data_IF_125697300168
#
_entry.id   IF_125697300168
#
_cell.length_a   1.000
_cell.length_b   1.000
_cell.length_c   1.000
_cell.angle_alpha   90.00
_cell.angle_beta   90.00
_cell.angle_gamma   90.00
#
_symmetry.space_group_name_H-M   'P 1'
#
loop_
_entity.id
_entity.type
_entity.pdbx_description
1 polymer ?
#
# COMPACT_ATOMS: atom_id res chain seq x y z
N UNK A 1 19.19 -31.96 2.58
CA UNK A 1 20.01 -31.35 3.54
C UNK A 1 19.92 -30.11 3.39
N UNK A 2 19.13 -29.12 3.97
CA UNK A 2 18.71 -27.78 3.48
C UNK A 2 19.68 -26.84 4.06
N UNK A 3 20.64 -25.89 2.73
CA UNK A 3 21.74 -24.97 3.54
C UNK A 3 20.68 -24.55 4.79
N UNK A 4 21.54 -24.57 5.67
CA UNK A 4 21.36 -23.66 7.12
C UNK A 4 20.90 -21.94 6.34
N UNK A 5 20.10 -21.43 7.25
CA UNK A 5 20.90 -19.42 7.28
C UNK A 5 22.00 -19.15 8.26
N UNK A 6 23.04 -18.70 7.83
CA UNK A 6 23.92 -18.53 8.63
C UNK A 6 24.08 -17.59 10.07
N UNK A 7 24.88 -17.59 10.63
CA UNK A 7 24.52 -17.17 11.97
C UNK A 7 24.80 -15.79 12.14
N UNK A 8 25.53 -15.12 11.37
CA UNK A 8 25.70 -13.90 11.28
C UNK A 8 24.52 -12.75 10.69
N UNK A 9 23.98 -13.86 9.95
CA UNK A 9 22.52 -13.15 9.26
C UNK A 9 21.16 -13.23 9.82
N UNK A 10 21.24 -14.27 10.87
CA UNK A 10 20.35 -14.45 12.07
C UNK A 10 20.27 -13.42 13.26
N UNK A 11 21.73 -12.91 13.23
CA UNK A 11 21.89 -11.61 13.95
C UNK A 11 21.52 -10.45 14.12
N UNK A 12 21.84 -10.28 12.32
CA UNK A 12 21.30 -9.01 11.99
C UNK A 12 19.74 -8.98 11.20
N UNK A 13 19.29 -9.87 11.18
CA UNK A 13 17.52 -9.95 11.37
C UNK A 13 17.09 -9.29 12.15
N UNK A 14 17.79 -10.24 13.72
CA UNK A 14 17.08 -10.00 14.95
C UNK A 14 17.39 -8.01 15.29
N UNK A 15 18.57 -8.07 15.21
CA UNK A 15 19.12 -6.58 15.21
C UNK A 15 18.36 -5.61 14.64
N UNK A 16 17.69 -5.96 13.38
CA UNK A 16 16.84 -5.27 12.20
C UNK A 16 15.37 -4.92 12.69
N UNK A 17 14.83 -6.36 13.09
CA UNK A 17 13.49 -6.39 13.27
C UNK A 17 13.63 -6.07 14.98
N UNK A 18 13.98 -5.61 15.68
CA UNK A 18 14.39 -5.37 17.13
C UNK A 18 13.91 -3.62 16.67
N UNK A 19 14.82 -2.84 15.85
CA UNK A 19 14.61 -1.74 16.11
C UNK A 19 13.83 -1.38 15.12
N UNK A 20 12.31 -1.94 14.23
CA UNK A 20 11.83 -1.31 12.95
C UNK A 20 10.57 -1.71 13.32
N UNK A 21 10.33 -3.06 14.25
CA UNK A 21 8.50 -4.22 14.16
C UNK A 21 7.92 -2.96 14.36
N UNK A 22 8.23 -1.73 15.45
CA UNK A 22 6.84 -0.44 15.62
C UNK A 22 6.77 0.15 14.40
N UNK A 23 7.78 0.39 13.45
CA UNK A 23 7.77 1.51 13.03
C UNK A 23 6.35 1.58 11.69
N UNK A 24 5.50 2.47 12.18
CA UNK A 24 4.53 2.26 11.08
C UNK A 24 4.60 4.21 10.20
N UNK A 25 5.31 4.06 9.18
CA UNK A 25 5.32 4.35 8.04
C UNK A 25 4.04 5.40 7.53
N UNK A 26 3.06 5.07 7.46
CA UNK A 26 2.09 5.62 6.65
C UNK A 26 1.45 6.57 7.96
N UNK A 27 1.67 6.12 9.33
CA UNK A 27 1.17 7.18 10.33
C UNK A 27 1.37 8.86 9.97
N UNK A 28 2.97 8.82 9.55
CA UNK A 28 3.23 9.98 9.08
C UNK A 28 2.89 10.76 7.57
N UNK A 29 2.29 9.69 6.97
CA UNK A 29 1.92 10.21 5.25
C UNK A 29 0.38 10.83 5.20
N UNK A 30 -0.52 9.79 6.27
CA UNK A 30 -1.38 10.48 6.48
C UNK A 30 -1.77 11.75 7.06
N UNK A 31 -2.73 12.90 6.50
CA UNK A 31 -3.30 14.30 6.36
C UNK A 31 -4.12 14.05 8.09
N UNK A 32 -3.61 15.30 9.34
CA UNK A 32 -4.38 14.74 10.36
C UNK A 32 -5.47 15.59 10.03
N UNK A 33 -5.69 16.79 9.00
CA UNK A 33 -6.28 17.85 9.04
C UNK A 33 -7.43 17.21 7.60
N UNK A 34 -6.98 15.62 7.08
CA UNK A 34 -7.95 15.60 6.22
C UNK A 34 -9.71 15.55 5.72
N UNK A 35 -10.38 15.39 6.53
CA UNK A 35 -11.67 15.88 6.73
C UNK A 35 -11.97 17.12 6.84
N UNK A 36 -11.70 18.23 7.70
CA UNK A 36 -11.59 19.61 7.25
C UNK A 36 -10.91 20.32 6.55
N UNK A 37 -9.64 20.04 5.90
CA UNK A 37 -9.69 20.59 4.61
C UNK A 37 -10.72 20.18 3.26
N UNK A 38 -10.92 18.47 3.47
CA UNK A 38 -12.17 18.02 1.97
C UNK A 38 -13.27 19.24 2.16
N UNK A 39 -13.80 19.43 3.63
CA UNK A 39 -14.98 20.53 3.52
C UNK A 39 -14.75 21.90 3.24
N UNK A 40 -13.29 22.04 3.62
CA UNK A 40 -13.21 23.37 2.82
C UNK A 40 -13.38 23.29 1.07
N UNK A 41 -12.34 22.57 0.88
CA UNK A 41 -12.32 22.43 -0.25
C UNK A 41 -13.55 22.34 -1.49
N UNK A 42 -14.40 21.54 -1.23
CA UNK A 42 -15.88 21.23 -1.33
C UNK A 42 -16.60 22.80 -1.10
N UNK A 43 -16.65 23.23 -0.30
CA UNK A 43 -17.10 24.66 -0.35
C UNK A 43 -16.47 25.67 -0.92
N UNK A 44 -15.54 25.61 -1.15
CA UNK A 44 -14.47 26.51 -2.21
C UNK A 44 -15.59 26.55 -3.47
N UNK A 45 -15.29 25.24 -4.19
CA UNK A 45 -16.37 24.73 -5.05
C UNK A 45 -17.49 25.38 -5.29
N UNK A 46 -18.22 24.60 -4.30
CA UNK A 46 -19.60 25.97 -4.14
C UNK A 46 -20.12 27.10 -4.38
N UNK A 47 -18.56 27.99 -3.70
CA UNK A 47 -18.57 29.62 -4.01
C UNK A 47 -17.79 29.96 -5.48
N UNK A 48 -17.45 28.46 -6.29
CA UNK A 48 -16.65 28.96 -7.61
C UNK A 48 -14.82 29.52 -7.20
N UNK A 49 -14.14 29.11 -6.30
CA UNK A 49 -13.09 29.61 -5.52
C UNK A 49 -11.77 28.75 -6.12
N UNK A 50 -10.78 29.13 -6.63
CA UNK A 50 -9.95 27.76 -6.34
C UNK A 50 -9.43 28.09 -5.26
N UNK A 51 -9.07 26.27 -4.33
CA UNK A 51 -8.93 26.01 -3.25
C UNK A 51 -7.57 25.04 -3.38
N UNK A 52 -6.36 25.22 -3.04
CA UNK A 52 -5.64 23.91 -2.85
C UNK A 52 -5.13 23.53 -1.06
N UNK A 53 -5.77 22.60 -1.00
CA UNK A 53 -5.52 22.06 0.78
C UNK A 53 -4.44 22.40 1.31
N UNK A 54 -4.17 22.87 2.52
CA UNK A 54 -2.86 23.12 3.25
C UNK A 54 -2.92 21.79 4.79
N UNK A 55 -2.08 20.53 4.13
CA UNK A 55 -2.26 19.47 5.13
C UNK A 55 -1.25 19.24 6.18
N UNK A 56 -1.82 19.10 7.15
CA UNK A 56 -1.21 19.14 8.49
C UNK A 56 -0.29 17.31 8.60
N UNK A 57 0.66 17.23 9.48
CA UNK A 57 0.98 15.95 9.56
C UNK A 57 1.89 15.96 11.18
N UNK A 58 1.70 15.05 11.33
CA UNK A 58 2.51 14.84 12.63
C UNK A 58 4.04 14.25 12.95
N UNK A 59 4.81 14.84 13.58
CA UNK A 59 6.60 14.96 13.10
C UNK A 59 6.50 13.46 13.85
N UNK A 60 8.12 13.14 13.43
CA UNK A 60 8.73 12.03 14.06
C UNK A 60 8.84 11.91 15.32
N UNK A 61 8.31 10.86 15.79
CA UNK A 61 8.57 10.55 17.28
C UNK A 61 9.87 9.96 17.60
N UNK A 62 9.99 10.17 18.73
CA UNK A 62 11.66 10.26 19.55
C UNK A 62 11.96 8.27 18.88
N UNK A 63 11.20 7.81 19.32
CA UNK A 63 11.49 6.00 18.85
C UNK A 63 11.38 5.66 18.06
N UNK A 64 10.76 6.13 16.96
CA UNK A 64 11.12 5.93 15.47
C UNK A 64 12.40 6.43 14.75
N UNK A 65 12.60 7.98 15.66
CA UNK A 65 13.45 8.87 15.01
C UNK A 65 14.65 7.74 15.25
N UNK A 66 15.22 6.54 16.82
CA UNK A 66 16.05 6.18 17.11
C UNK A 66 16.01 5.07 16.62
N UNK A 67 15.18 4.49 16.45
CA UNK A 67 15.39 3.30 14.86
C UNK A 67 15.71 3.44 14.16
N UNK A 68 15.67 4.41 13.38
CA UNK A 68 15.79 4.62 11.92
C UNK A 68 17.41 5.06 12.21
N UNK A 69 18.05 6.08 13.02
CA UNK A 69 19.34 6.43 13.15
C UNK A 69 20.01 4.54 13.55
N UNK A 70 19.46 4.28 14.39
CA UNK A 70 19.93 2.53 14.29
C UNK A 70 20.45 2.03 13.35
N UNK A 71 19.49 1.52 12.48
CA UNK A 71 19.16 1.19 10.93
C UNK A 71 20.37 1.48 10.61
N UNK A 72 20.43 3.30 10.28
CA UNK A 72 21.25 3.73 9.01
C UNK A 72 22.95 3.65 9.90
N UNK A 73 23.14 3.16 11.48
CA UNK A 73 24.73 3.05 11.39
C UNK A 73 24.68 1.28 11.42
N UNK A 74 24.08 0.42 10.94
CA UNK A 74 24.00 -0.82 11.02
C UNK A 74 25.00 -0.90 9.87
N UNK A 75 26.11 -2.11 10.05
CA UNK A 75 27.14 -2.34 9.01
C UNK A 75 26.24 -3.83 8.17
N UNK A 76 26.34 -3.31 7.33
CA UNK A 76 25.43 -4.97 6.04
C UNK A 76 26.36 -5.83 5.75
N UNK A 77 26.15 -6.81 5.28
CA UNK A 77 27.63 -8.03 5.07
C UNK A 77 27.25 -7.86 3.09
N UNK A 78 28.27 -8.07 2.50
CA UNK A 78 28.54 -7.93 1.08
C UNK A 78 28.08 -9.20 0.49
N UNK A 79 27.01 -9.97 1.02
CA UNK A 79 26.51 -11.30 0.47
C UNK A 79 24.90 -11.61 -0.40
N UNK A 80 24.27 -12.43 -0.57
CA UNK A 80 22.74 -12.33 -1.04
C UNK A 80 21.85 -11.88 0.20
N UNK A 81 22.21 -12.37 1.14
CA UNK A 81 21.22 -11.72 2.24
C UNK A 81 21.72 -10.32 2.71
N UNK A 82 23.13 -9.33 2.66
CA UNK A 82 23.62 -8.32 2.78
C UNK A 82 22.70 -7.79 1.41
N UNK A 83 22.58 -7.61 0.15
CA UNK A 83 21.78 -7.32 -0.96
C UNK A 83 20.17 -6.76 -0.56
N UNK A 84 20.03 -7.54 0.11
CA UNK A 84 18.00 -8.02 0.53
C UNK A 84 18.42 -6.82 1.47
N UNK A 85 18.91 -7.08 2.84
CA UNK A 85 19.16 -5.93 4.19
C UNK A 85 19.52 -4.84 3.47
N UNK A 86 20.39 -4.22 2.69
CA UNK A 86 20.58 -2.86 2.27
C UNK A 86 19.33 -2.24 1.34
N UNK A 87 18.51 -2.98 0.66
CA UNK A 87 16.98 -2.54 0.24
C UNK A 87 16.27 -2.26 1.04
N UNK A 88 16.29 -3.28 2.13
CA UNK A 88 15.36 -3.07 3.35
C UNK A 88 15.46 -1.59 3.68
N UNK A 89 17.11 -1.46 4.02
CA UNK A 89 18.19 -0.32 4.89
C UNK A 89 17.56 0.98 3.66
N UNK A 90 17.94 0.75 2.87
CA UNK A 90 17.37 1.99 1.71
C UNK A 90 15.91 3.03 1.72
N UNK A 91 14.93 1.71 2.06
CA UNK A 91 13.66 1.73 2.01
C UNK A 91 13.27 2.69 3.26
N UNK A 92 13.58 2.12 4.25
CA UNK A 92 13.26 3.03 5.84
C UNK A 92 14.21 4.34 5.48
N UNK A 93 15.32 4.18 5.51
CA UNK A 93 16.37 5.67 5.23
C UNK A 93 15.29 6.67 3.99
N UNK A 94 14.87 6.21 2.70
CA UNK A 94 14.26 7.36 1.90
C UNK A 94 12.55 8.02 2.77
N UNK A 95 11.99 6.90 3.37
CA UNK A 95 10.92 7.32 4.20
C UNK A 95 11.25 7.89 5.39
N UNK A 96 12.39 8.22 5.49
CA UNK A 96 13.13 8.79 6.79
C UNK A 96 12.76 10.30 6.32
N UNK A 97 13.49 10.36 5.13
CA UNK A 97 13.73 11.50 4.52
C UNK A 97 12.52 12.01 3.72
N UNK A 98 11.92 11.62 3.38
CA UNK A 98 10.63 12.26 3.00
C UNK A 98 10.10 12.86 4.37
N UNK A 99 9.95 12.09 5.47
CA UNK A 99 9.10 12.80 6.38
C UNK A 99 9.59 13.81 7.05
N UNK A 100 11.18 13.84 6.97
CA UNK A 100 12.14 15.06 7.59
C UNK A 100 11.58 16.34 6.28
N UNK A 101 11.53 16.00 5.12
CA UNK A 101 11.67 17.20 4.01
C UNK A 101 10.82 17.32 3.60
N UNK A 102 9.21 17.49 3.71
CA UNK A 102 7.92 17.65 3.62
C UNK A 102 7.96 18.63 2.71
N UNK A 103 8.99 19.96 2.28
CA UNK A 103 8.76 20.78 1.43
C UNK A 103 8.75 19.89 -0.32
N UNK A 104 7.95 20.58 -1.25
CA UNK A 104 7.29 19.77 -2.55
C UNK A 104 8.67 19.37 -3.30
N UNK A 105 9.90 19.84 -3.41
CA UNK A 105 10.93 19.37 -4.04
C UNK A 105 11.38 18.31 -3.67
N UNK A 106 12.28 18.53 -2.63
CA UNK A 106 12.46 17.59 -1.48
C UNK A 106 11.93 16.28 -1.55
N UNK A 107 10.81 16.35 -0.91
CA UNK A 107 9.78 15.58 -0.31
C UNK A 107 9.70 14.40 -1.72
N UNK A 108 9.18 15.32 -2.85
CA UNK A 108 9.02 14.40 -3.94
C UNK A 108 9.95 13.71 -4.87
N UNK A 109 11.16 14.45 -4.87
CA UNK A 109 12.25 13.29 -4.86
C UNK A 109 12.68 12.29 -4.10
N UNK A 110 12.44 11.86 -3.22
CA UNK A 110 12.61 10.87 -2.02
C UNK A 110 11.49 9.87 -2.43
N UNK A 111 10.39 10.60 -2.85
CA UNK A 111 8.81 9.49 -3.22
C UNK A 111 9.87 9.02 -4.48
N UNK A 112 9.76 10.03 -5.36
CA UNK A 112 10.46 9.61 -6.92
C UNK A 112 11.43 8.50 -6.51
N UNK A 113 12.51 8.36 -5.55
CA UNK A 113 13.74 7.30 -5.57
C UNK A 113 12.94 6.12 -4.87
N UNK A 114 11.93 6.01 -3.92
CA UNK A 114 11.17 5.16 -3.16
C UNK A 114 9.95 4.48 -3.87
N UNK A 115 9.37 5.06 -4.60
CA UNK A 115 8.14 4.49 -5.49
C UNK A 115 8.16 4.55 -6.95
N UNK A 116 9.19 5.09 -7.58
CA UNK A 116 9.15 5.91 -8.77
C UNK A 116 8.06 7.00 -9.27
N UNK A 117 8.14 6.69 -10.83
CA UNK A 117 6.91 7.71 -10.96
C UNK A 117 6.07 6.70 -12.61
N UNK A 118 4.95 6.83 -12.48
CA UNK A 118 4.01 6.06 -13.53
C UNK A 118 4.89 6.21 -15.03
N UNK A 119 5.13 5.28 -15.85
CA UNK A 119 5.49 5.42 -17.11
C UNK A 119 4.79 6.14 -18.33
N UNK A 120 5.21 6.58 -19.03
CA UNK A 120 3.76 6.90 -20.45
C UNK A 120 3.67 5.54 -20.65
N UNK A 121 4.17 5.07 -20.94
CA UNK A 121 3.23 3.76 -21.19
C UNK A 121 1.81 3.27 -20.37
N UNK A 122 2.20 3.52 -18.81
CA UNK A 122 1.51 3.12 -18.09
C UNK A 122 0.22 4.11 -17.81
N UNK A 123 0.53 5.08 -18.03
CA UNK A 123 -0.20 6.31 -18.21
C UNK A 123 -1.13 6.32 -19.22
N UNK A 124 -0.80 5.83 -20.37
CA UNK A 124 -1.68 5.17 -22.04
C UNK A 124 -2.44 4.73 -21.69
N UNK A 125 -2.02 3.40 -21.11
CA UNK A 125 -2.83 1.95 -20.88
C UNK A 125 -4.18 2.70 -19.57
N UNK A 126 -3.56 3.39 -18.59
CA UNK A 126 -4.37 3.85 -17.60
C UNK A 126 -5.63 4.78 -18.38
N UNK A 127 -5.11 5.17 -19.39
CA UNK A 127 -6.30 6.25 -20.28
C UNK A 127 -6.84 5.65 -21.11
N UNK A 128 -6.47 4.28 -21.33
CA UNK A 128 -7.46 3.54 -22.74
C UNK A 128 -8.59 2.76 -21.51
N UNK A 129 -7.80 2.52 -20.56
CA UNK A 129 -9.25 1.69 -19.74
C UNK A 129 -9.87 2.45 -19.47
N UNK A 130 -9.87 4.06 -18.74
CA UNK A 130 -10.79 4.90 -18.33
C UNK A 130 -11.85 5.57 -19.61
N UNK A 131 -11.46 5.06 -20.69
CA UNK A 131 -11.80 5.39 -21.92
C UNK A 131 -12.82 4.48 -22.17
N UNK A 132 -12.53 3.33 -22.22
CA UNK A 132 -12.96 1.89 -22.22
C UNK A 132 -14.23 1.66 -21.74
N UNK A 133 -14.34 1.25 -20.47
CA UNK A 133 -15.15 1.61 -19.17
C UNK A 133 -15.32 2.62 -18.64
N UNK A 134 -16.60 2.95 -19.05
CA UNK A 134 -17.60 4.18 -18.67
C UNK A 134 -18.03 4.35 -16.83
N UNK A 135 -18.24 5.33 -16.36
CA UNK A 135 -18.53 5.51 -15.40
C UNK A 135 -19.67 4.68 -15.40
N UNK A 136 -20.00 3.67 -14.11
CA UNK A 136 -21.40 3.07 -13.82
C UNK A 136 -22.16 4.02 -12.77
N UNK A 137 -23.36 4.17 -12.80
CA UNK A 137 -23.85 4.29 -11.45
C UNK A 137 -23.99 3.27 -10.32
N UNK A 138 -23.75 3.30 -9.43
CA UNK A 138 -23.52 2.58 -7.89
C UNK A 138 -25.11 2.35 -7.48
N UNK A 139 -25.48 1.45 -7.92
CA UNK A 139 -26.84 0.67 -8.14
C UNK A 139 -27.29 0.22 -6.89
N UNK A 140 -26.58 -0.12 -5.69
CA UNK A 140 -26.78 -0.87 -4.56
C UNK A 140 -26.76 -0.36 -3.56
N UNK A 141 -27.69 -1.31 -1.93
CA UNK A 141 -27.84 -0.81 -0.98
C UNK A 141 -26.59 -0.67 -0.44
N UNK A 142 -26.12 0.60 0.46
CA UNK A 142 -25.00 0.49 0.97
C UNK A 142 -25.51 0.23 2.98
N UNK A 143 -23.98 -0.70 3.33
CA UNK A 143 -23.84 -1.43 4.41
C UNK A 143 -22.91 -0.23 5.00
N UNK A 144 -23.28 -0.10 6.02
CA UNK A 144 -22.23 1.00 7.64
C UNK A 144 -21.38 0.31 8.02
N UNK A 145 -20.35 1.18 8.77
CA UNK A 145 -19.02 0.41 8.87
C UNK A 145 -19.37 -0.59 10.02
N UNK A 146 -20.46 -0.80 10.77
CA UNK A 146 -20.67 -2.15 11.46
C UNK A 146 -20.78 -3.66 11.10
N UNK A 147 -21.55 -3.45 10.18
CA UNK A 147 -21.80 -4.52 9.20
C UNK A 147 -19.97 -5.08 8.28
N UNK A 148 -19.22 -4.33 8.25
CA UNK A 148 -17.82 -4.62 7.50
C UNK A 148 -17.26 -5.11 8.96
N UNK A 149 -17.14 -4.82 9.83
CA UNK A 149 -16.53 -5.09 11.28
C UNK A 149 -16.95 -6.29 11.41
N UNK A 150 -18.09 -6.43 11.47
CA UNK A 150 -18.52 -7.53 12.15
C UNK A 150 -18.30 -9.23 10.75
N UNK A 151 -18.40 -8.83 9.40
CA UNK A 151 -18.08 -9.52 7.83
C UNK A 151 -16.66 -10.35 8.51
N UNK A 152 -15.70 -9.13 8.73
CA UNK A 152 -14.44 -9.38 8.77
C UNK A 152 -13.55 -10.36 10.05
N UNK A 153 -14.40 -9.38 10.67
CA UNK A 153 -14.28 -10.57 12.58
C UNK A 153 -14.72 -11.77 12.25
N UNK A 154 -15.96 -12.23 11.85
CA UNK A 154 -16.01 -13.66 11.44
C UNK A 154 -15.24 -14.59 10.12
N UNK A 155 -14.94 -13.80 9.18
CA UNK A 155 -13.98 -14.19 8.37
C UNK A 155 -12.71 -14.67 9.05
N UNK A 156 -11.76 -13.61 10.14
CA UNK A 156 -10.91 -14.20 10.86
C UNK A 156 -10.78 -15.35 11.57
N UNK A 157 -12.29 -15.39 12.29
CA UNK A 157 -12.04 -16.38 13.19
C UNK A 157 -12.73 -17.63 12.73
N UNK A 158 -13.10 -17.31 11.26
CA UNK A 158 -13.49 -18.78 10.34
C UNK A 158 -12.09 -19.33 9.99
N UNK A 159 -10.79 -18.87 10.19
CA UNK A 159 -9.52 -18.93 9.72
C UNK A 159 -8.77 -19.54 10.65
N UNK A 160 -9.49 -19.50 12.39
CA UNK A 160 -8.34 -19.47 13.27
C UNK A 160 -7.68 -18.00 13.39
N UNK A 161 -7.40 -17.15 13.19
CA UNK A 161 -6.72 -16.09 12.92
C UNK A 161 -7.20 -14.94 14.16
N UNK A 162 -6.99 -15.28 15.44
CA UNK A 162 -6.66 -14.66 16.86
C UNK A 162 -6.25 -13.31 17.36
N UNK A 163 -4.88 -12.91 16.22
CA UNK A 163 -4.21 -11.96 16.70
C UNK A 163 -4.28 -10.90 16.16
N UNK A 164 -5.20 -10.72 15.43
CA UNK A 164 -5.94 -9.94 14.64
C UNK A 164 -7.06 -8.89 15.00
N UNK A 165 -7.22 -7.61 14.97
CA UNK A 165 -8.38 -6.83 15.80
C UNK A 165 -8.72 -6.27 14.32
N UNK A 166 -9.81 -5.38 14.30
CA UNK A 166 -10.54 -4.73 13.68
C UNK A 166 -10.81 -3.21 14.49
N UNK A 167 -10.61 -1.85 13.98
CA UNK A 167 -10.34 -1.08 14.64
C UNK A 167 -10.69 -0.15 13.66
N UNK A 168 -11.42 1.65 14.48
CA UNK A 168 -11.83 2.48 13.30
C UNK A 168 -10.93 3.24 13.54
N UNK A 169 -10.58 4.50 12.96
CA UNK A 169 -10.13 5.82 12.30
C UNK A 169 -10.32 6.26 11.94
N UNK A 170 -9.82 8.24 12.17
CA UNK A 170 -10.42 9.19 11.89
C UNK A 170 -9.67 9.83 10.91
N UNK A 171 -9.70 10.66 9.50
CA UNK A 171 -8.60 11.53 8.61
C UNK A 171 -8.03 10.74 7.94
N UNK A 172 -8.57 9.54 7.62
CA UNK A 172 -8.04 8.32 6.52
C UNK A 172 -8.39 8.39 5.21
N UNK A 173 -7.77 8.17 4.48
CA UNK A 173 -8.04 8.45 3.01
C UNK A 173 -8.42 7.33 2.21
N UNK A 174 -7.80 5.94 2.73
CA UNK A 174 -8.07 4.98 2.09
C UNK A 174 -9.69 4.33 2.34
N UNK A 175 -9.97 2.73 2.04
CA UNK A 175 -11.26 2.38 2.34
C UNK A 175 -11.02 1.21 3.80
N UNK A 176 -9.43 1.14 3.32
CA UNK A 176 -9.34 -0.18 4.71
C UNK A 176 -7.88 -0.40 4.41
N UNK A 177 -6.70 -0.53 5.37
CA UNK A 177 -5.85 -0.90 5.53
C UNK A 177 -5.50 -2.19 6.45
N UNK A 178 -4.39 -2.81 6.33
CA UNK A 178 -3.84 -4.25 7.34
C UNK A 178 -2.59 -3.03 7.85
N UNK A 179 -2.72 -2.70 9.33
CA UNK A 179 -1.44 -2.39 10.09
C UNK A 179 -0.59 -3.67 10.24
N UNK A 180 0.46 -4.46 10.09
CA UNK A 180 0.90 -5.34 9.95
C UNK A 180 2.02 -5.14 11.21
N UNK A 181 1.97 -3.95 12.13
CA UNK A 181 2.72 -3.92 13.08
C UNK A 181 2.18 -4.26 14.24
N UNK A 182 0.49 -3.59 14.21
CA UNK A 182 -0.15 -3.56 14.97
C UNK A 182 -1.12 -4.69 15.10
N UNK A 183 -1.19 -5.40 14.22
CA UNK A 183 -1.96 -6.55 13.75
C UNK A 183 -3.61 -6.02 13.56
N UNK A 184 -3.79 -4.87 13.16
CA UNK A 184 -4.91 -4.26 12.85
C UNK A 184 -5.68 -4.42 11.79
N UNK A 185 -6.54 -4.21 11.85
CA UNK A 185 -7.49 -3.73 10.45
C UNK A 185 -7.94 -2.21 10.50
N UNK A 186 -7.82 -1.37 9.77
CA UNK A 186 -7.93 -0.03 10.11
C UNK A 186 -8.96 -0.17 9.13
N UNK A 187 -10.33 0.56 9.52
CA UNK A 187 -11.04 0.96 9.04
C UNK A 187 -11.61 2.17 8.93
N UNK A 188 -12.06 3.68 7.99
CA UNK A 188 -12.36 5.12 8.16
C UNK A 188 -13.63 5.46 9.01
N UNK A 189 -14.12 5.98 9.68
CA UNK A 189 -15.06 6.22 10.42
C UNK A 189 -15.98 6.78 9.21
N UNK A 190 -17.43 6.46 9.31
CA UNK A 190 -18.45 6.67 8.33
C UNK A 190 -18.26 5.88 7.24
N UNK A 191 -17.39 5.38 6.67
CA UNK A 191 -17.78 4.62 5.48
C UNK A 191 -19.05 3.40 5.47
N UNK A 192 -19.18 3.75 3.98
CA UNK A 192 -20.82 3.22 3.36
C UNK A 192 -19.84 2.65 2.27
N UNK A 193 -20.21 1.13 2.35
CA UNK A 193 -20.16 0.37 0.56
C UNK A 193 -20.73 -0.14 0.64
N UNK A 194 -20.67 -1.20 -0.49
CA UNK A 194 -21.69 -2.06 -1.18
C UNK A 194 -21.28 -3.56 -0.49
N UNK A 195 -22.46 -4.73 -0.52
CA UNK A 195 -21.71 -6.19 -0.44
C UNK A 195 -20.63 -6.26 -1.00
N UNK A 196 -20.34 -6.36 -2.34
CA UNK A 196 -19.36 -6.25 -3.37
C UNK A 196 -18.09 -5.48 -2.91
N UNK A 197 -18.61 -4.69 -2.69
CA UNK A 197 -16.84 -3.70 -1.96
C UNK A 197 -16.70 -4.44 -0.66
N UNK A 198 -17.66 -4.86 0.34
CA UNK A 198 -17.15 -5.74 1.47
C UNK A 198 -16.33 -7.15 1.17
N UNK A 199 -16.47 -7.71 0.24
CA UNK A 199 -16.13 -8.84 -0.51
C UNK A 199 -14.21 -8.81 -0.78
N UNK A 200 -14.51 -7.19 -1.27
CA UNK A 200 -13.33 -6.59 -1.87
C UNK A 200 -12.48 -6.05 -0.70
N UNK A 201 -12.72 -5.58 0.25
CA UNK A 201 -12.14 -5.52 1.65
C UNK A 201 -11.66 -6.71 2.03
N UNK A 202 -11.91 -7.69 2.51
CA UNK A 202 -11.89 -8.87 2.82
C UNK A 202 -10.65 -9.44 1.92
N UNK A 203 -10.91 -9.29 0.64
CA UNK A 203 -10.03 -10.03 -0.21
C UNK A 203 -8.53 -9.19 0.22
N UNK A 204 -8.59 -7.86 -0.04
CA UNK A 204 -7.08 -6.91 -0.13
C UNK A 204 -6.54 -6.90 1.33
N UNK A 205 -7.38 -6.96 2.57
CA UNK A 205 -7.09 -6.70 4.13
C UNK A 205 -6.82 -8.25 4.90
N UNK A 206 -7.58 -9.24 4.46
CA UNK A 206 -7.92 -10.76 4.78
C UNK A 206 -6.76 -11.50 3.92
N UNK A 207 -7.61 -11.67 2.66
CA UNK A 207 -6.83 -12.46 2.19
C UNK A 207 -5.46 -12.18 1.39
N UNK A 208 -5.14 -11.28 1.16
CA UNK A 208 -3.56 -10.75 0.96
C UNK A 208 -2.63 -10.22 1.85
N UNK A 209 -3.09 -9.01 2.91
CA UNK A 209 -2.12 -8.64 3.44
C UNK A 209 -2.19 -9.40 5.24
N UNK A 210 -3.18 -9.57 5.46
CA UNK A 210 -3.37 -10.62 6.62
C UNK A 210 -2.95 -12.02 6.56
N UNK A 211 -2.80 -12.90 5.35
CA UNK A 211 -2.27 -14.19 4.73
C UNK A 211 -0.69 -13.98 4.44
N UNK A 212 0.10 -12.72 4.13
CA UNK A 212 1.19 -12.76 4.55
C UNK A 212 1.61 -12.39 4.98
N UNK A 213 1.28 -11.45 6.17
CA UNK A 213 1.53 -11.13 7.46
C UNK A 213 2.00 -12.94 8.39
N UNK A 214 0.75 -13.92 8.06
CA UNK A 214 0.73 -14.60 8.93
C UNK A 214 1.92 -15.90 8.26
N UNK A 215 1.69 -16.06 7.01
CA UNK A 215 2.93 -16.76 6.63
C UNK A 215 4.65 -16.07 6.65
N UNK A 216 4.56 -14.66 6.86
CA UNK A 216 5.75 -14.06 7.08
C UNK A 216 6.43 -14.58 8.77
N UNK A 217 5.62 -14.78 9.79
CA UNK A 217 5.46 -15.06 11.27
C UNK A 217 5.61 -16.49 11.29
N UNK A 218 5.54 -17.48 10.02
CA UNK A 218 6.27 -18.27 9.82
C UNK A 218 7.81 -18.61 9.49
N UNK A 219 8.24 -17.69 8.78
CA UNK A 219 9.47 -17.81 8.13
C UNK A 219 10.70 -17.56 9.05
N UNK A 220 11.59 -18.25 8.56
CA UNK A 220 13.28 -18.19 9.46
C UNK A 220 13.68 -16.95 9.69
N UNK A 221 13.25 -16.15 9.00
CA UNK A 221 13.71 -14.71 9.29
C UNK A 221 12.36 -13.77 9.17
N UNK A 222 12.95 -12.86 10.25
CA UNK A 222 11.72 -11.48 10.87
C UNK A 222 11.71 -10.37 9.84
N UNK A 223 12.42 -10.71 9.26
CA UNK A 223 12.61 -9.27 7.69
C UNK A 223 11.62 -9.55 7.00
N UNK A 224 10.66 -10.63 6.55
CA UNK A 224 9.74 -10.62 5.90
C UNK A 224 8.27 -10.31 6.59
N UNK A 225 8.47 -10.14 7.93
CA UNK A 225 7.14 -9.38 8.97
C UNK A 225 7.19 -7.92 8.74
N UNK A 226 8.46 -7.48 8.56
CA UNK A 226 9.09 -6.16 8.40
C UNK A 226 8.41 -5.36 6.69
N UNK A 227 8.96 -6.53 6.02
CA UNK A 227 8.67 -5.52 4.62
C UNK A 227 10.27 -5.71 3.98
N UNK A 228 10.21 -6.51 2.55
CA UNK A 228 10.89 -6.32 1.49
C UNK A 228 10.79 -5.21 0.81
N UNK A 229 11.91 -4.55 -0.01
CA UNK A 229 11.31 -3.60 -1.19
C UNK A 229 10.50 -3.87 -1.99
N UNK A 230 9.55 -2.87 -2.10
CA UNK A 230 8.27 -2.85 -2.40
C UNK A 230 7.40 -3.78 -2.31
N UNK A 231 7.44 -4.46 -1.17
CA UNK A 231 5.97 -4.72 -1.01
C UNK A 231 4.72 -4.78 -1.05
N UNK A 232 4.23 -3.02 -0.80
CA UNK A 232 2.91 -3.06 -1.20
C UNK A 232 2.77 -3.23 -2.66
N UNK A 233 3.68 -2.79 -4.09
CA UNK A 233 2.98 -3.36 -5.12
C UNK A 233 2.44 -4.92 -5.07
N UNK A 234 3.52 -5.83 -4.78
CA UNK A 234 3.04 -6.69 -4.45
C UNK A 234 1.61 -7.08 -3.76
N UNK A 235 1.52 -7.02 -2.83
CA UNK A 235 0.36 -6.60 -2.04
C UNK A 235 -1.10 -5.82 -3.26
N UNK A 236 -0.51 -4.81 -3.88
CA UNK A 236 -1.79 -4.23 -4.64
C UNK A 236 -1.94 -4.95 -5.62
N UNK A 237 -0.38 -5.32 -6.95
CA UNK A 237 -0.96 -6.45 -7.77
C UNK A 237 -1.95 -7.82 -7.41
N UNK A 238 -1.69 -8.16 -6.27
CA UNK A 238 -2.13 -9.26 -5.66
C UNK A 238 -3.37 -9.40 -5.45
N UNK A 239 -3.67 -8.28 -4.81
CA UNK A 239 -5.60 -7.71 -4.67
C UNK A 239 -5.92 -8.17 -6.12
N UNK A 240 -5.49 -7.14 -7.28
CA UNK A 240 -5.91 -6.87 -8.46
C UNK A 240 -6.09 -8.45 -8.91
N UNK A 241 -5.16 -9.00 -8.87
CA UNK A 241 -5.40 -10.20 -9.63
C UNK A 241 -6.28 -11.56 -8.93
N UNK A 242 -6.22 -10.72 -7.43
CA UNK A 242 -7.45 -11.80 -6.81
C UNK A 242 -9.08 -11.28 -7.28
N UNK A 243 -9.09 -10.45 -7.35
CA UNK A 243 -10.27 -9.49 -7.63
C UNK A 243 -10.91 -10.30 -9.35
N UNK A 244 -9.58 -10.16 -10.37
CA UNK A 244 -9.39 -10.75 -11.99
C UNK A 244 -10.12 -12.22 -11.24
N UNK A 245 -9.13 -13.06 -11.27
CA UNK A 245 -9.21 -14.59 -11.13
C UNK A 245 -11.03 -14.52 -10.41
N UNK A 246 -11.57 -14.06 -9.37
CA UNK A 246 -12.62 -14.49 -9.19
C UNK A 246 -13.57 -13.89 -9.21
N UNK A 247 -13.56 -12.94 -10.73
CA UNK A 247 -14.74 -12.28 -11.26
C UNK A 247 -15.41 -11.21 -10.45
N UNK A 248 -14.82 -10.80 -9.47
CA UNK A 248 -15.37 -10.04 -8.77
C UNK A 248 -14.69 -8.36 -8.84
N UNK A 249 -13.86 -8.15 -9.88
CA UNK A 249 -13.11 -7.34 -10.69
C UNK A 249 -14.22 -6.46 -11.58
N UNK A 250 -15.16 -5.43 -10.73
CA UNK A 250 -15.77 -4.92 -11.77
C UNK A 250 -15.00 -3.70 -12.63
N UNK A 251 -15.09 -3.65 -13.59
CA UNK A 251 -14.66 -2.09 -14.51
C UNK A 251 -14.49 -1.22 -13.53
N UNK A 252 -15.16 -1.14 -12.34
CA UNK A 252 -14.84 0.49 -11.15
C UNK A 252 -14.03 -0.17 -10.66
N UNK A 253 -13.40 -1.44 -10.31
CA UNK A 253 -11.85 -1.13 -9.79
C UNK A 253 -10.71 -0.94 -10.29
N UNK A 254 -10.76 -1.16 -12.02
CA UNK A 254 -9.80 -1.18 -13.02
C UNK A 254 -9.75 0.12 -13.37
N UNK A 255 -10.98 1.01 -13.19
CA UNK A 255 -11.13 2.59 -13.55
C UNK A 255 -10.58 3.31 -12.26
N UNK A 256 -10.53 2.72 -10.58
CA UNK A 256 -10.62 3.34 -9.53
C UNK A 256 -8.52 2.96 -9.94
N UNK A 257 -7.99 2.09 -10.09
CA UNK A 257 -6.31 2.02 -10.26
C UNK A 257 -6.16 2.48 -11.34
N UNK A 258 -6.69 2.53 -12.52
CA UNK A 258 -6.07 3.39 -13.80
C UNK A 258 -5.99 4.97 -13.45
N UNK A 259 -7.19 5.54 -12.67
CA UNK A 259 -7.60 7.06 -11.63
C UNK A 259 -6.13 7.06 -10.89
N UNK A 260 -5.70 6.09 -10.14
CA UNK A 260 -4.45 6.42 -9.62
C UNK A 260 -2.75 6.66 -9.81
N UNK A 261 -3.05 5.84 -11.27
CA UNK A 261 -2.00 6.43 -12.09
C UNK A 261 -1.79 7.52 -12.73
N UNK A 262 -2.78 7.57 -12.90
CA UNK A 262 -3.35 9.59 -13.75
C UNK A 262 -3.23 10.43 -12.19
N UNK A 263 -3.67 10.21 -11.32
CA UNK A 263 -3.50 10.63 -9.85
C UNK A 263 -2.00 11.34 -9.83
N UNK A 264 -1.16 10.06 -9.91
CA UNK A 264 0.54 9.84 -9.50
C UNK A 264 1.19 11.01 -10.64
N UNK A 265 0.67 10.35 -12.02
CA UNK A 265 0.70 11.71 -12.87
C UNK A 265 0.75 12.72 -12.90
N UNK A 266 -0.39 13.04 -12.68
CA UNK A 266 -0.68 14.51 -12.58
C UNK A 266 -0.49 15.28 -11.40
N UNK A 267 -0.65 14.62 -10.51
CA UNK A 267 0.09 15.80 -9.14
C UNK A 267 1.60 15.92 -8.55
N UNK A 268 2.46 15.41 -9.63
CA UNK A 268 3.82 15.34 -10.32
C UNK A 268 3.90 16.58 -10.83
N UNK A 269 2.95 17.27 -12.21
CA UNK A 269 3.19 18.09 -12.89
C UNK A 269 2.12 19.12 -12.32
N UNK A 270 1.40 19.34 -11.55
CA UNK A 270 0.35 19.91 -11.20
C UNK A 270 0.02 20.12 -9.88
N UNK A 271 -0.89 21.39 -9.11
CA UNK A 271 -1.23 21.94 -7.94
C UNK A 271 -2.53 20.57 -7.65
N UNK A 272 -2.94 20.70 -6.76
CA UNK A 272 -4.15 20.00 -5.92
C UNK A 272 -5.25 20.39 -6.87
N UNK A 273 -5.73 21.52 -7.01
CA UNK A 273 -6.57 22.16 -7.62
C UNK A 273 -6.88 21.59 -9.49
N UNK A 274 -5.37 21.90 -10.13
CA UNK A 274 -5.26 21.25 -11.52
C UNK A 274 -5.18 20.05 -11.47
N UNK A 275 -4.98 19.16 -10.59
CA UNK A 275 -5.37 17.72 -10.64
C UNK A 275 -6.68 17.14 -10.46
N UNK A 276 -7.23 18.45 -9.77
CA UNK A 276 -8.58 17.50 -9.74
C UNK A 276 -9.83 17.95 -10.30
N UNK A 277 -9.45 18.73 -11.07
CA UNK A 277 -10.29 19.81 -12.36
C UNK A 277 -10.19 18.33 -13.54
N UNK A 278 -8.78 17.68 -13.47
CA UNK A 278 -8.77 17.16 -14.63
C UNK A 278 -9.09 15.44 -14.37
N UNK A 279 -9.00 15.31 -12.72
CA UNK A 279 -10.20 14.11 -12.42
C UNK A 279 -11.14 13.41 -12.56
N UNK A 280 -12.17 15.15 -12.48
CA UNK A 280 -13.46 15.65 -11.70
C UNK A 280 -14.03 15.35 -13.34
N UNK A 281 -13.27 15.60 -14.54
CA UNK A 281 -13.39 15.19 -16.19
C UNK A 281 -14.10 13.41 -15.50
N UNK A 282 -13.77 12.38 -14.98
CA UNK A 282 -13.19 11.33 -15.33
C UNK A 282 -13.95 10.57 -13.79
N UNK A 283 -14.17 10.91 -12.96
CA UNK A 283 -14.58 10.45 -12.03
C UNK A 283 -15.58 11.48 -10.80
N UNK A 284 -16.27 10.42 -9.92
CA UNK A 284 -17.27 11.73 -9.24
C UNK A 284 -16.26 12.70 -8.21
N UNK A 285 -17.11 13.88 -8.03
CA UNK A 285 -16.56 14.70 -6.88
C UNK A 285 -15.75 13.88 -6.11
N UNK A 286 -16.05 13.61 -5.20
CA UNK A 286 -15.40 12.83 -4.43
C UNK A 286 -14.51 12.05 -4.49
N UNK A 287 -14.31 11.00 -5.57
CA UNK A 287 -13.57 10.23 -5.87
C UNK A 287 -12.36 11.33 -6.29
N UNK A 288 -12.76 11.83 -7.24
CA UNK A 288 -11.37 13.03 -7.94
C UNK A 288 -10.65 13.71 -6.95
N UNK A 289 -11.26 14.20 -5.74
CA UNK A 289 -10.74 14.40 -4.49
C UNK A 289 -9.96 13.46 -3.84
N UNK A 290 -10.35 12.73 -3.49
CA UNK A 290 -9.80 11.12 -2.89
C UNK A 290 -8.68 10.55 -3.34
N UNK A 291 -8.47 10.59 -5.01
CA UNK A 291 -7.70 10.40 -5.68
C UNK A 291 -6.60 11.40 -6.27
N UNK A 292 -7.28 12.71 -6.06
CA UNK A 292 -6.19 13.52 -6.12
C UNK A 292 -5.02 13.67 -4.67
N UNK A 293 -5.98 13.37 -3.27
CA UNK A 293 -5.25 13.81 -2.21
C UNK A 293 -4.14 12.68 -1.91
N UNK A 294 -4.51 11.48 -2.83
CA UNK A 294 -4.06 10.82 -2.38
C UNK A 294 -2.44 10.55 -3.61
N UNK A 295 -2.21 11.30 -4.22
CA UNK A 295 -1.23 11.45 -5.42
C UNK A 295 -0.44 12.86 -4.29
N UNK A 296 -1.14 14.20 -3.52
CA UNK A 296 -0.79 14.67 -3.41
C UNK A 296 0.26 14.54 -1.99
N UNK A 297 -0.79 13.63 -1.02
CA UNK A 297 0.07 13.42 0.47
C UNK A 297 1.57 13.69 0.45
N UNK A 298 1.70 13.80 2.01
CA UNK A 298 2.82 14.35 2.32
C UNK A 298 3.39 15.61 1.61
N UNK A 299 3.30 16.40 1.13
CA UNK A 299 2.90 17.90 1.12
C UNK A 299 2.32 18.62 1.90
N UNK A 300 2.69 19.27 2.98
CA UNK A 300 2.19 20.72 3.30
C UNK A 300 1.52 21.36 2.44
N UNK A 301 2.31 21.98 1.81
CA UNK A 301 1.53 23.08 0.44
C UNK A 301 1.19 22.03 -1.00
N UNK A 302 -0.14 21.79 -0.54
CA UNK A 302 -0.67 21.37 -2.04
C UNK A 302 -1.01 22.22 -3.41
N UNK A 303 -0.56 23.19 -3.33
CA UNK A 303 -0.63 24.59 -4.55
C UNK A 303 0.94 23.34 -5.26
N UNK A 304 1.59 23.20 -4.45
CA UNK A 304 3.16 22.90 -4.91
C UNK A 304 3.05 21.69 -5.89
N UNK A 305 3.99 21.64 -6.87
CA UNK A 305 4.07 20.29 -7.77
C UNK A 305 4.27 19.19 -6.95
N UNK A 306 3.95 17.64 -7.14
CA UNK A 306 4.63 16.80 -6.37
C UNK A 306 3.80 16.05 -5.53
N UNK A 307 4.18 15.19 -4.77
CA UNK A 307 3.71 14.48 -3.59
C UNK A 307 4.66 13.26 -3.33
N UNK A 308 3.76 12.21 -3.16
CA UNK A 308 3.48 10.68 -2.85
C UNK A 308 3.99 9.96 -3.90
N UNK A 309 3.12 10.04 -4.49
CA UNK A 309 3.01 9.58 -6.31
C UNK A 309 3.11 8.10 -6.02
N UNK A 310 2.75 7.23 -5.24
CA UNK A 310 1.93 5.97 -4.98
C UNK A 310 1.02 5.25 -5.71
N UNK A 311 0.06 6.32 -6.23
CA UNK A 311 -1.33 5.70 -6.49
C UNK A 311 -1.06 4.83 -8.10
N UNK A 312 0.16 4.72 -8.50
CA UNK A 312 0.48 4.00 -9.60
C UNK A 312 0.63 2.62 -9.44
N UNK A 313 1.46 2.19 -8.01
CA UNK A 313 1.84 1.29 -7.89
C UNK A 313 0.99 -0.04 -7.93
N UNK A 314 -0.12 -0.25 -7.86
CA UNK A 314 -1.29 -1.32 -7.91
C UNK A 314 -1.37 -1.28 -9.22
N UNK A 315 -1.62 -0.40 -9.88
CA UNK A 315 -1.91 -0.76 -11.40
C UNK A 315 -0.37 -1.45 -12.02
N UNK A 316 0.59 -1.14 -11.82
CA UNK A 316 1.82 -1.75 -12.18
C UNK A 316 1.82 -2.74 -11.63
N UNK A 317 2.31 -3.52 -10.34
CA UNK A 317 1.73 -4.56 -9.66
C UNK A 317 1.16 -5.43 -10.35
N UNK A 318 -0.22 -4.96 -10.29
CA UNK A 318 -0.66 -5.97 -11.78
C UNK A 318 -0.34 -6.17 -12.87
N UNK A 319 0.01 -5.98 -13.21
CA UNK A 319 0.88 -5.99 -14.67
C UNK A 319 2.00 -6.49 -14.93
N UNK A 320 2.70 -6.94 -14.05
CA UNK A 320 4.09 -7.81 -13.51
C UNK A 320 3.09 -8.93 -12.85
N UNK A 321 2.55 -8.73 -11.94
CA UNK A 321 1.66 -10.09 -11.21
C UNK A 321 0.89 -11.08 -12.35
N UNK A 322 -0.14 -10.21 -13.39
CA UNK A 322 -1.29 -11.40 -14.31
C UNK A 322 0.01 -12.63 -15.16
N UNK A 323 0.98 -12.06 -15.56
CA UNK A 323 2.00 -13.16 -15.79
C UNK A 323 2.94 -14.31 -15.55
N UNK A 324 2.43 -14.23 -13.95
CA UNK A 324 2.87 -15.23 -13.51
C UNK A 324 2.18 -16.63 -12.70
N UNK A 325 2.23 -17.69 -12.84
CA UNK A 325 2.54 -18.56 -12.61
C UNK A 325 1.36 -18.83 -11.28
N UNK A 326 1.08 -19.93 -11.04
CA UNK A 326 0.45 -20.33 -9.67
C UNK A 326 1.19 -20.22 -8.77
N UNK A 327 2.04 -21.11 -8.81
CA UNK A 327 3.53 -21.49 -8.18
C UNK A 327 4.23 -19.86 -7.43
N UNK A 328 4.29 -19.32 -8.57
CA UNK A 328 4.99 -17.76 -8.77
C UNK A 328 4.17 -17.13 -7.45
N UNK A 329 2.94 -17.28 -7.99
CA UNK A 329 1.89 -16.08 -7.06
C UNK A 329 1.82 -16.73 -5.44
N UNK A 330 1.97 -17.57 -5.53
CA UNK A 330 2.06 -18.57 -4.15
C UNK A 330 3.36 -18.20 -3.59
N UNK A 331 4.57 -18.44 -4.45
CA UNK A 331 5.51 -17.67 -3.93
C UNK A 331 5.86 -16.16 -3.35
N UNK A 332 4.80 -15.16 -3.85
CA UNK A 332 4.53 -14.05 -2.83
C UNK A 332 3.85 -13.76 -2.11
N UNK A 333 3.26 -15.37 -1.67
CA UNK A 333 2.81 -15.16 0.08
C UNK A 333 3.30 -15.79 1.06
N UNK A 334 5.09 -15.78 0.75
CA UNK A 334 5.76 -16.03 2.06
C UNK A 334 6.26 -15.28 3.06
N UNK A 335 5.54 -13.66 3.02
CA UNK A 335 5.83 -13.00 3.83
C UNK A 335 5.54 -11.78 3.07
N UNK A 336 5.87 -10.20 3.53
CA UNK A 336 6.03 -9.05 3.12
C UNK A 336 7.20 -9.25 1.88
N UNK A 337 6.75 -9.40 0.30
CA UNK A 337 8.06 -9.44 -0.50
C UNK A 337 7.41 -8.64 -1.14
N UNK A 338 8.58 -7.85 -2.18
CA UNK A 338 8.41 -7.47 -3.63
C UNK A 338 8.19 -8.13 -4.39
N UNK A 339 7.78 -7.96 -5.96
CA UNK A 339 7.74 -9.04 -7.26
C UNK A 339 9.02 -9.32 -7.58
N UNK A 340 10.15 -8.15 -7.38
CA UNK A 340 11.38 -8.27 -8.06
C UNK A 340 11.97 -9.77 -7.47
N UNK A 341 11.82 -10.05 -6.37
CA UNK A 341 12.98 -11.10 -5.46
C UNK A 341 12.18 -12.30 -5.33
N UNK A 342 11.02 -12.72 -7.18
CA UNK A 342 10.35 -14.06 -7.19
C UNK A 342 11.62 -14.85 -7.20
N UNK A 343 12.59 -14.77 -8.09
CA UNK A 343 13.47 -15.76 -8.91
C UNK A 343 14.43 -16.37 -7.16
N UNK A 344 14.96 -15.44 -6.66
CA UNK A 344 15.59 -15.26 -5.34
C UNK A 344 15.09 -16.09 -4.03
N UNK A 345 13.52 -16.00 -4.17
CA UNK A 345 12.63 -16.49 -2.63
C UNK A 345 12.42 -18.04 -3.70
N UNK A 346 11.84 -18.28 -4.58
CA UNK A 346 11.84 -19.64 -5.41
C UNK A 346 13.45 -20.44 -4.72
N UNK A 347 14.57 -20.29 -5.28
CA UNK A 347 15.65 -20.65 -5.07
C UNK A 347 15.67 -20.65 -3.64
N UNK A 348 15.73 -19.90 -2.68
CA UNK A 348 15.36 -20.31 -1.39
C UNK A 348 14.48 -21.39 -0.92
N UNK A 349 13.67 -21.25 -1.06
CA UNK A 349 12.45 -22.58 -0.87
C UNK A 349 12.81 -23.40 -1.28
N UNK A 350 13.34 -23.94 -2.64
CA UNK A 350 14.28 -25.04 -2.87
C UNK A 350 15.30 -25.51 -2.39
N UNK A 351 15.82 -24.22 -2.05
CA UNK A 351 17.22 -24.89 -0.87
C UNK A 351 16.93 -24.89 0.42
N UNK A 352 15.31 -25.19 0.64
CA UNK A 352 14.98 -24.85 2.30
C UNK A 352 15.44 -24.45 3.17
N UNK A 353 15.52 -22.96 2.71
CA UNK A 353 16.06 -22.10 3.52
C UNK A 353 14.46 -20.82 4.25
N UNK A 354 13.57 -21.38 3.38
CA UNK A 354 12.49 -20.90 3.70
C UNK A 354 10.85 -21.67 4.13
N UNK A 355 10.36 -21.35 4.48
CA UNK A 355 8.75 -22.00 4.68
C UNK A 355 7.92 -21.70 3.28
N UNK A 356 7.28 -22.68 2.85
CA UNK A 356 5.83 -22.76 1.42
C UNK A 356 5.07 -22.10 2.46
N UNK A 357 4.48 -21.17 2.07
CA UNK A 357 3.18 -20.38 2.53
C UNK A 357 1.91 -21.27 2.60
N UNK A 358 1.28 -21.19 4.21
CA UNK A 358 0.42 -22.10 4.61
C UNK A 358 -1.00 -21.08 4.01
N UNK A 359 -1.08 -20.22 4.44
CA UNK A 359 -2.43 -19.18 3.88
C UNK A 359 -2.29 -18.94 3.04
N UNK A 360 -3.11 -19.10 1.74
CA UNK A 360 -3.51 -18.93 0.45
C UNK A 360 -4.71 -18.64 0.33
N UNK A 361 -4.99 -17.87 -0.34
CA UNK A 361 -6.70 -17.74 -1.21
C UNK A 361 -6.82 -19.22 -2.14
N UNK A 362 -8.17 -19.03 -1.60
CA UNK A 362 -9.13 -20.70 -2.19
C UNK A 362 -8.41 -20.92 -3.48
N UNK A 363 -8.79 -19.71 -4.48
CA UNK A 363 -8.48 -19.67 -5.72
C UNK A 363 -6.73 -20.49 -6.16
N UNK A 364 -6.14 -20.19 -5.26
CA UNK A 364 -5.18 -20.59 -5.48
C UNK A 364 -4.73 -22.52 -4.61
N UNK A 365 -5.49 -22.84 -4.47
CA UNK A 365 -5.17 -24.33 -3.88
C UNK A 365 -5.74 -25.50 -5.34
N UNK A 366 -5.40 -26.65 -5.54
CA UNK A 366 -5.63 -27.52 -6.51
C UNK A 366 -6.73 -27.87 -6.15
#
# INVERSE_FOLDING_TARGET
>A
MGKSIPANIRKLDEEFFQNVRFFDEWKYFFPTNFDTEKVKFFDAIEHRQIYNPVFEYIDIDEQDFEAIESIKSMTIPEDEFGKLYAQIKQRFLLTFEMIQNRQAQSFTNFAQKKYGIPSSDLVQEAQSILRKYRRQPIQNAFSGIRVIMDQLKERLVSLNITDWTVDICQGYVWLARANHTEQKILLPEGILVNEAWIEKIIQLVIEVCVFQQQNAQAQPLEIFRVGLDRFEETQAGLFIELAHRTSTIDSQILRRHAGGVLSSYLGFQYSFWETYERLSNLFSPQTAFTLTAQGKMGLVDTQEKGGILHGHLPFQGWKKIKSLTTDQLQCLYIGLVGIDQIDQLQAWLGEGKLARPIFLPQIFHP
#
